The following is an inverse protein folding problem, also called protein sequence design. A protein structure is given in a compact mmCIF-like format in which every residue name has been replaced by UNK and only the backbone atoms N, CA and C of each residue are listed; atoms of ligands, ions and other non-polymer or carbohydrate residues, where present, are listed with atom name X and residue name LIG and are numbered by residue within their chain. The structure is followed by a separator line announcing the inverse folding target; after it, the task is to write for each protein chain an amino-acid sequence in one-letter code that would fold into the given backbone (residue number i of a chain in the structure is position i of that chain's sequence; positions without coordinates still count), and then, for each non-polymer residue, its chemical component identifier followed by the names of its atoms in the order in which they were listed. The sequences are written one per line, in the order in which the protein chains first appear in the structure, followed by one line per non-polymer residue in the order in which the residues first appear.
data_IF_078436876856
#
_entry.id   IF_078436876856
#
_cell.length_a   1.000
_cell.length_b   1.000
_cell.length_c   1.000
_cell.angle_alpha   90.00
_cell.angle_beta   90.00
_cell.angle_gamma   90.00
#
_symmetry.space_group_name_H-M   'P 1'
#
loop_
_entity.id
_entity.type
_entity.pdbx_description
1 polymer ?
#
# COMPACT_ATOMS: atom_id res chain seq x y z
N UNK A 1 -53.85 -33.43 61.06
CA UNK A 1 -54.96 -34.05 60.47
C UNK A 1 -55.01 -34.24 59.20
N UNK A 2 -55.30 -35.48 58.71
CA UNK A 2 -56.10 -36.22 57.84
C UNK A 2 -55.48 -36.21 56.17
N UNK A 3 -55.67 -36.84 55.79
CA UNK A 3 -55.67 -38.49 55.85
C UNK A 3 -54.83 -39.27 54.48
N UNK A 4 -54.39 -40.39 55.07
CA UNK A 4 -54.10 -41.17 53.49
C UNK A 4 -54.89 -42.07 52.50
N UNK A 5 -54.39 -41.81 51.44
CA UNK A 5 -54.98 -43.06 50.57
C UNK A 5 -54.56 -43.93 49.77
N UNK A 6 -54.09 -45.06 49.54
CA UNK A 6 -53.46 -46.27 49.36
C UNK A 6 -54.61 -46.41 47.79
N UNK A 7 -53.97 -46.69 47.03
CA UNK A 7 -54.55 -47.67 46.21
C UNK A 7 -53.75 -48.49 44.87
N UNK A 8 -53.39 -49.70 45.44
CA UNK A 8 -52.68 -50.55 44.33
C UNK A 8 -53.45 -51.13 43.06
N UNK A 9 -52.85 -51.01 42.11
CA UNK A 9 -53.49 -51.59 41.16
C UNK A 9 -52.13 -52.37 39.75
N UNK A 10 -52.57 -54.06 40.01
CA UNK A 10 -51.76 -54.49 39.06
C UNK A 10 -50.59 -54.50 37.59
N UNK A 11 -49.96 -55.59 37.78
CA UNK A 11 -49.23 -55.31 36.85
C UNK A 11 -49.39 -56.47 35.72
N UNK A 12 -49.67 -56.10 34.48
CA UNK A 12 -49.74 -56.84 32.76
C UNK A 12 -48.30 -56.61 32.26
N UNK A 13 -47.89 -58.13 32.51
CA UNK A 13 -47.34 -58.50 31.60
C UNK A 13 -47.43 -58.92 29.96
N UNK A 14 -46.98 -57.71 29.39
CA UNK A 14 -47.04 -57.89 27.55
C UNK A 14 -45.65 -58.23 27.32
N UNK A 15 -45.51 -59.59 26.94
CA UNK A 15 -44.67 -60.25 25.99
C UNK A 15 -44.37 -59.37 24.39
N UNK A 16 -43.13 -58.89 24.25
CA UNK A 16 -42.64 -59.27 22.90
C UNK A 16 -43.21 -58.78 21.41
N UNK A 17 -42.65 -57.49 21.18
CA UNK A 17 -42.04 -57.18 20.01
C UNK A 17 -41.10 -56.07 19.41
N UNK A 18 -39.98 -57.44 19.14
CA UNK A 18 -38.59 -56.51 18.96
C UNK A 18 -38.83 -56.00 17.42
N UNK A 19 -38.51 -54.29 17.67
CA UNK A 19 -38.75 -53.43 16.42
C UNK A 19 -36.95 -53.27 16.99
N UNK A 20 -36.76 -53.64 15.25
CA UNK A 20 -35.61 -52.91 14.65
C UNK A 20 -35.25 -51.84 14.70
N UNK A 21 -34.66 -51.11 15.44
CA UNK A 21 -34.54 -49.31 14.85
C UNK A 21 -33.95 -49.45 13.46
N UNK A 22 -34.78 -48.03 13.32
CA UNK A 22 -34.76 -47.63 11.95
C UNK A 22 -33.01 -47.27 11.46
N UNK A 23 -33.47 -47.05 10.21
CA UNK A 23 -31.94 -47.12 9.57
C UNK A 23 -31.03 -45.36 9.93
N UNK A 24 -30.11 -45.58 10.86
CA UNK A 24 -29.31 -44.37 11.02
C UNK A 24 -29.59 -43.64 9.14
N UNK A 25 -29.92 -42.19 9.45
CA UNK A 25 -29.36 -41.33 8.05
C UNK A 25 -28.24 -40.88 8.21
N UNK A 26 -27.35 -41.41 7.76
CA UNK A 26 -26.25 -40.43 7.23
C UNK A 26 -26.29 -39.37 7.36
N UNK A 27 -25.81 -38.17 8.12
CA UNK A 27 -25.44 -36.78 7.78
C UNK A 27 -25.04 -36.48 6.92
N UNK A 28 -25.22 -35.91 5.54
CA UNK A 28 -24.87 -35.37 4.53
C UNK A 28 -23.36 -35.11 5.02
N UNK A 29 -22.15 -35.50 4.65
CA UNK A 29 -20.94 -34.81 4.72
C UNK A 29 -21.04 -33.11 4.64
N UNK A 30 -20.63 -32.80 5.92
CA UNK A 30 -20.58 -30.99 5.73
C UNK A 30 -19.43 -30.85 4.56
N UNK A 31 -20.15 -30.20 3.49
CA UNK A 31 -19.94 -29.73 1.70
C UNK A 31 -17.99 -29.03 2.41
N UNK A 32 -17.41 -29.42 2.10
CA UNK A 32 -16.29 -28.36 1.93
C UNK A 32 -16.60 -27.38 1.42
N UNK A 33 -16.16 -26.27 2.11
CA UNK A 33 -16.47 -24.69 1.54
C UNK A 33 -15.67 -24.79 0.01
N UNK A 34 -16.53 -24.57 -0.73
CA UNK A 34 -15.83 -23.97 -2.06
C UNK A 34 -15.29 -23.01 -1.88
N UNK A 35 -13.88 -23.51 -2.39
CA UNK A 35 -12.72 -21.78 -2.02
C UNK A 35 -13.94 -20.64 -2.74
N UNK A 36 -14.21 -19.91 -2.01
CA UNK A 36 -14.41 -18.75 -3.05
C UNK A 36 -13.91 -17.88 -4.19
N UNK A 37 -14.03 -17.47 -5.11
CA UNK A 37 -13.15 -17.11 -6.62
C UNK A 37 -12.55 -15.68 -5.90
N UNK A 38 -11.64 -15.19 -5.83
CA UNK A 38 -10.42 -14.27 -5.25
C UNK A 38 -11.42 -12.99 -5.70
N UNK A 39 -11.47 -12.33 -4.42
CA UNK A 39 -11.68 -11.09 -4.84
C UNK A 39 -10.71 -9.95 -5.75
N UNK A 40 -11.53 -9.55 -6.81
CA UNK A 40 -10.51 -8.93 -7.53
C UNK A 40 -10.56 -7.23 -7.74
N UNK A 41 -9.77 -6.48 -7.36
CA UNK A 41 -10.20 -5.07 -7.77
C UNK A 41 -9.23 -4.01 -8.41
N UNK A 42 -9.86 -3.42 -8.84
CA UNK A 42 -8.57 -2.04 -10.07
C UNK A 42 -9.27 -2.53 -11.81
N UNK A 43 -8.57 -1.96 -12.74
CA UNK A 43 -7.77 -1.10 -12.07
C UNK A 43 -9.12 0.72 -12.23
N UNK A 44 -8.46 1.60 -11.64
CA UNK A 44 -8.88 2.99 -11.10
C UNK A 44 -8.72 3.77 -12.25
N UNK A 45 -7.86 4.36 -12.68
CA UNK A 45 -7.03 5.15 -13.78
C UNK A 45 -6.32 4.62 -15.51
N UNK A 46 -6.38 3.14 -15.17
CA UNK A 46 -6.32 2.67 -16.39
C UNK A 46 -6.60 3.80 -17.85
N UNK A 47 -5.84 3.91 -19.05
CA UNK A 47 -6.47 4.56 -20.12
C UNK A 47 -6.66 6.67 -20.09
N UNK A 48 -6.61 6.51 -18.73
CA UNK A 48 -6.36 7.61 -18.12
C UNK A 48 -4.57 8.99 -17.68
N UNK A 49 -4.79 8.08 -17.00
CA UNK A 49 -3.01 8.05 -16.29
C UNK A 49 -1.83 7.61 -16.59
N UNK A 50 -1.44 6.13 -17.38
CA UNK A 50 -1.48 5.55 -18.02
C UNK A 50 -2.39 4.77 -18.80
N UNK A 51 -1.52 4.24 -20.21
CA UNK A 51 -2.34 3.77 -21.19
C UNK A 51 -2.76 2.15 -20.87
N UNK A 52 -3.89 1.98 -21.06
CA UNK A 52 -4.57 0.51 -20.88
C UNK A 52 -4.66 -0.71 -21.85
N UNK A 53 -3.70 -0.54 -23.04
CA UNK A 53 -2.63 -1.68 -23.68
C UNK A 53 -1.67 -2.41 -23.05
N UNK A 54 -1.61 -2.78 -22.50
CA UNK A 54 -0.62 -3.81 -22.13
C UNK A 54 0.66 -4.14 -22.62
N UNK A 55 0.95 -4.07 -23.84
CA UNK A 55 1.78 -4.14 -24.82
C UNK A 55 2.72 -2.71 -24.03
N UNK A 56 1.77 -1.51 -24.51
CA UNK A 56 2.39 0.02 -24.39
C UNK A 56 2.88 0.42 -23.20
N UNK A 57 1.95 -0.16 -21.91
CA UNK A 57 2.19 0.09 -20.92
C UNK A 57 3.47 -0.85 -20.01
N UNK A 58 3.81 -1.81 -20.62
CA UNK A 58 4.83 -2.18 -20.15
C UNK A 58 6.14 -1.88 -20.65
N UNK A 59 6.24 -1.54 -21.85
CA UNK A 59 7.41 -0.74 -22.69
C UNK A 59 7.42 0.61 -22.23
N UNK A 60 6.62 1.33 -21.62
CA UNK A 60 6.42 2.52 -21.29
C UNK A 60 7.58 2.63 -19.84
N UNK A 61 6.81 1.62 -19.09
CA UNK A 61 7.41 1.27 -17.98
C UNK A 61 8.78 0.91 -17.96
N UNK A 62 9.30 -0.13 -18.83
CA UNK A 62 10.45 -0.58 -18.57
C UNK A 62 11.61 0.31 -19.39
N UNK A 63 11.34 1.19 -19.99
CA UNK A 63 11.98 2.45 -20.42
C UNK A 63 12.02 3.58 -19.81
N UNK A 64 11.10 3.61 -18.53
CA UNK A 64 11.31 4.62 -17.06
C UNK A 64 12.64 3.71 -16.22
N UNK A 65 11.99 2.24 -16.14
CA UNK A 65 13.03 1.87 -15.31
C UNK A 65 14.40 1.82 -15.72
N UNK A 66 14.83 1.45 -16.93
CA UNK A 66 15.85 1.44 -17.98
C UNK A 66 16.53 2.65 -18.38
N UNK A 67 15.89 4.35 -18.28
CA UNK A 67 16.18 5.11 -17.68
C UNK A 67 16.83 4.94 -16.43
N UNK A 68 16.05 4.95 -15.41
CA UNK A 68 16.84 5.55 -13.84
C UNK A 68 17.68 4.54 -13.71
N UNK A 69 17.77 2.86 -14.00
CA UNK A 69 19.03 2.63 -13.52
C UNK A 69 20.85 3.32 -14.35
N UNK A 70 20.45 4.04 -14.84
CA UNK A 70 21.45 5.38 -15.47
C UNK A 70 22.00 6.11 -13.71
N UNK A 71 21.14 6.31 -13.35
CA UNK A 71 21.40 6.95 -11.78
C UNK A 71 22.80 6.03 -11.10
N UNK A 72 23.28 6.83 -10.61
CA UNK A 72 24.40 6.31 -9.45
C UNK A 72 23.80 5.26 -8.83
N UNK A 73 24.89 3.95 -8.71
CA UNK A 73 23.64 3.25 -7.41
C UNK A 73 24.22 3.63 -5.65
N UNK A 74 23.11 3.26 -5.30
CA UNK A 74 23.28 3.23 -3.89
C UNK A 74 24.43 2.11 -2.87
N UNK A 75 25.14 2.41 -2.61
CA UNK A 75 26.07 1.32 -1.85
C UNK A 75 25.49 -0.10 -1.89
N UNK A 76 26.22 -1.08 -2.19
CA UNK A 76 25.74 -2.15 -2.37
C UNK A 76 25.80 -2.84 -0.34
N UNK A 77 26.23 -2.23 0.48
CA UNK A 77 26.38 -2.45 1.87
C UNK A 77 25.09 -1.84 2.53
N UNK A 78 24.18 -1.10 1.64
CA UNK A 78 22.84 -1.06 1.99
C UNK A 78 21.75 -1.57 1.74
N UNK A 79 20.94 -1.98 2.20
CA UNK A 79 19.96 -2.30 2.21
C UNK A 79 18.41 -1.27 1.42
N UNK A 80 18.19 -1.04 0.16
CA UNK A 80 16.89 0.27 0.66
C UNK A 80 15.32 -0.63 1.23
N UNK A 81 15.08 0.31 1.82
CA UNK A 81 13.79 -0.10 2.59
C UNK A 81 12.63 0.84 2.27
N UNK A 82 12.76 1.63 1.91
CA UNK A 82 11.41 2.54 1.11
C UNK A 82 11.79 3.68 0.18
N UNK A 83 10.87 4.01 -0.53
CA UNK A 83 10.89 4.83 -1.68
C UNK A 83 9.69 5.92 -1.13
N UNK A 84 10.60 7.03 -2.33
CA UNK A 84 9.14 7.79 -2.47
C UNK A 84 9.19 8.34 -3.95
N UNK A 85 7.53 7.67 -4.37
CA UNK A 85 7.69 8.31 -5.71
C UNK A 85 6.69 8.79 -6.15
N UNK A 86 6.76 9.45 -7.43
CA UNK A 86 5.47 10.45 -7.99
C UNK A 86 4.27 9.49 -8.16
N UNK A 87 3.16 10.41 -8.59
CA UNK A 87 1.66 9.64 -9.08
C UNK A 87 1.44 10.54 -10.25
N UNK A 88 1.73 11.23 -10.36
CA UNK A 88 0.65 12.08 -11.40
C UNK A 88 0.58 11.24 -12.81
N UNK A 89 0.13 11.54 -14.02
CA UNK A 89 0.18 10.85 -15.15
C UNK A 89 1.74 10.72 -15.77
N UNK A 90 1.76 9.57 -16.35
CA UNK A 90 3.10 8.63 -16.34
C UNK A 90 4.21 9.33 -17.92
N UNK A 91 2.94 9.76 -18.14
CA UNK A 91 3.96 11.14 -19.37
C UNK A 91 4.19 12.30 -18.24
N UNK A 92 4.23 12.50 -17.26
CA UNK A 92 4.70 13.43 -16.36
C UNK A 92 5.53 13.33 -15.13
N UNK A 93 5.37 12.12 -14.65
CA UNK A 93 6.18 11.49 -13.33
C UNK A 93 6.71 10.49 -13.88
N UNK A 94 6.11 9.27 -15.02
CA UNK A 94 6.49 8.03 -15.31
C UNK A 94 8.39 8.61 -15.02
N UNK A 95 9.43 9.44 -15.71
CA UNK A 95 10.64 9.41 -15.91
C UNK A 95 10.85 8.94 -14.38
N UNK A 96 10.66 9.82 -13.82
CA UNK A 96 10.73 9.65 -12.17
C UNK A 96 10.39 9.05 -11.15
N UNK A 97 9.58 8.04 -11.38
CA UNK A 97 8.94 7.45 -10.29
C UNK A 97 9.89 6.26 -11.48
N UNK A 98 10.64 5.89 -12.30
CA UNK A 98 11.04 4.72 -12.75
C UNK A 98 12.48 4.83 -12.10
N UNK A 99 12.83 6.41 -11.80
CA UNK A 99 14.61 6.59 -10.73
C UNK A 99 14.16 5.66 -9.84
N UNK A 100 12.92 5.89 -9.27
CA UNK A 100 12.79 5.26 -7.71
C UNK A 100 12.63 4.04 -7.64
N UNK A 101 11.84 3.35 -8.32
CA UNK A 101 11.88 2.25 -8.96
C UNK A 101 12.92 1.38 -9.57
N UNK A 102 13.60 1.87 -10.01
CA UNK A 102 14.87 1.25 -10.95
C UNK A 102 16.24 0.69 -9.37
N UNK A 103 16.12 2.02 -8.15
CA UNK A 103 16.97 1.65 -7.34
C UNK A 103 17.15 0.60 -6.58
N UNK A 104 16.37 -0.29 -5.78
CA UNK A 104 16.29 -1.62 -5.10
C UNK A 104 15.94 -2.27 -6.10
N UNK A 105 16.09 -2.79 -7.87
CA UNK A 105 15.99 -3.47 -8.50
C UNK A 105 16.91 -5.10 -8.44
N UNK A 106 18.32 -4.88 -8.10
CA UNK A 106 18.78 -5.98 -7.50
C UNK A 106 18.69 -6.72 -6.40
N UNK A 107 17.82 -5.89 -5.62
CA UNK A 107 17.26 -6.62 -4.27
C UNK A 107 16.55 -7.78 -4.36
N UNK A 108 16.46 -8.75 -3.93
CA UNK A 108 15.23 -9.83 -3.61
C UNK A 108 13.99 -9.04 -3.03
N UNK A 109 13.14 -8.13 -3.90
CA UNK A 109 12.15 -7.43 -3.44
C UNK A 109 10.74 -8.86 -3.26
N UNK A 110 10.21 -9.16 -2.23
CA UNK A 110 9.15 -10.14 -2.12
C UNK A 110 7.51 -8.86 -2.27
N UNK A 111 7.58 -8.36 -0.98
CA UNK A 111 6.40 -7.87 -0.87
C UNK A 111 6.55 -5.72 -1.11
N UNK A 112 5.87 -5.40 -1.39
CA UNK A 112 5.83 -3.73 -1.86
C UNK A 112 4.50 -3.57 -0.85
N UNK A 113 4.89 -2.87 0.09
CA UNK A 113 3.58 -1.64 0.87
C UNK A 113 3.46 -0.38 0.35
N UNK A 114 2.31 -0.51 -0.60
CA UNK A 114 1.96 1.13 -1.01
C UNK A 114 0.91 1.74 -0.11
N UNK A 115 1.84 3.01 0.29
CA UNK A 115 0.85 4.11 0.89
C UNK A 115 0.66 5.33 -0.03
N UNK A 116 -0.56 5.17 -0.35
CA UNK A 116 -1.39 6.37 -1.24
C UNK A 116 -1.92 7.23 -0.18
N UNK A 117 -1.97 8.75 -0.38
CA UNK A 117 -2.32 9.62 0.38
C UNK A 117 -3.96 9.72 -0.16
N UNK A 118 -4.80 10.08 0.61
CA UNK A 118 -6.18 10.69 0.03
C UNK A 118 -6.28 11.89 -0.57
N UNK A 119 -6.66 11.30 -2.08
CA UNK A 119 -7.55 13.18 -2.81
C UNK A 119 -8.52 12.94 -2.55
N UNK A 120 -9.71 12.02 -2.14
CA UNK A 120 -11.05 11.90 -2.33
C UNK A 120 -11.75 11.71 -0.90
N UNK A 121 -11.36 11.73 -0.14
CA UNK A 121 -12.13 11.83 1.43
C UNK A 121 -11.37 12.04 2.49
N UNK A 122 -11.55 12.06 3.67
CA UNK A 122 -11.20 11.81 5.18
C UNK A 122 -12.13 10.30 5.73
N UNK A 123 -10.78 10.04 6.70
CA UNK A 123 -11.73 8.42 7.05
C UNK A 123 -10.46 8.84 8.63
N UNK A 124 -10.90 7.97 9.91
CA UNK A 124 -10.24 8.46 10.79
C UNK A 124 -8.99 7.24 11.28
N UNK A 125 -9.04 6.50 9.92
CA UNK A 125 -8.02 4.98 10.01
C UNK A 125 -7.85 5.30 8.52
N UNK A 126 -6.40 4.18 8.44
CA UNK A 126 -5.88 3.72 7.34
C UNK A 126 -6.61 3.06 6.78
N UNK A 127 -6.97 3.06 5.26
CA UNK A 127 -7.85 1.72 4.85
C UNK A 127 -6.97 0.83 3.56
N UNK A 128 -6.97 -0.64 4.77
CA UNK A 128 -6.50 -1.44 3.44
C UNK A 128 -7.55 -2.06 2.24
N UNK A 129 -7.19 -2.26 1.43
CA UNK A 129 -8.16 -2.95 0.76
C UNK A 129 -8.38 -4.59 1.11
N UNK A 130 -9.90 -4.58 0.63
CA UNK A 130 -10.79 -5.89 0.93
C UNK A 130 -10.40 -6.88 0.43
N UNK A 131 -9.28 -6.72 -0.54
CA UNK A 131 -9.45 -7.80 -2.31
C UNK A 131 -7.61 -9.09 -1.79
N UNK A 132 -8.13 -10.00 -2.41
CA UNK A 132 -7.07 -10.97 -2.65
C UNK A 132 -6.08 -10.57 -3.69
N UNK A 133 -6.45 -9.85 -5.06
CA UNK A 133 -6.10 -9.38 -6.07
C UNK A 133 -5.94 -8.13 -6.21
N UNK A 134 -5.27 -7.52 -7.04
CA UNK A 134 -5.06 -6.16 -7.94
C UNK A 134 -4.64 -6.67 -9.37
N UNK A 135 -5.98 -5.88 -9.97
CA UNK A 135 -5.68 -6.04 -11.68
C UNK A 135 -5.11 -5.43 -12.02
N UNK A 136 -4.64 -4.94 -13.38
CA UNK A 136 -3.89 -3.62 -14.06
C UNK A 136 -3.86 -4.32 -15.23
N UNK A 137 -3.61 -3.44 -16.21
CA UNK A 137 -3.59 -3.92 -17.74
C UNK A 137 -2.32 -5.15 -17.97
N UNK A 138 -1.13 -4.57 -17.02
CA UNK A 138 -0.41 -5.89 -16.27
C UNK A 138 -0.86 -7.43 -16.53
N UNK A 139 -1.83 -7.67 -15.96
CA UNK A 139 -2.20 -8.11 -14.99
C UNK A 139 -2.52 -8.22 -13.72
N UNK A 140 -2.23 -9.56 -13.55
CA UNK A 140 -2.88 -9.95 -11.79
C UNK A 140 -1.78 -9.91 -10.73
N UNK A 141 -1.85 -8.81 -9.76
CA UNK A 141 -0.67 -9.03 -8.65
C UNK A 141 -1.66 -9.20 -7.22
N UNK A 142 -1.02 -10.04 -6.75
CA UNK A 142 -1.78 -11.07 -5.28
C UNK A 142 -1.45 -9.77 -4.04
N UNK A 143 -2.49 -9.63 -3.49
CA UNK A 143 -2.22 -9.09 -2.13
C UNK A 143 -1.51 -9.79 -1.02
N UNK A 144 -0.70 -9.30 -0.04
CA UNK A 144 -0.25 -10.17 0.64
C UNK A 144 -0.97 -10.39 2.00
N UNK A 145 -2.14 -10.68 2.09
CA UNK A 145 -3.59 -10.59 3.12
C UNK A 145 -2.75 -10.82 4.28
N UNK A 146 -1.67 -11.51 4.92
CA UNK A 146 -0.81 -12.15 5.83
C UNK A 146 -0.36 -10.51 6.48
N UNK A 147 0.52 -9.90 5.52
CA UNK A 147 0.47 -8.58 5.77
C UNK A 147 -0.87 -7.60 6.12
N UNK A 148 -1.90 -7.64 5.75
CA UNK A 148 -2.62 -6.55 5.59
C UNK A 148 -3.29 -7.35 7.29
N UNK A 149 -3.78 -8.14 7.67
CA UNK A 149 -4.22 -9.12 8.83
C UNK A 149 -3.16 -8.84 9.82
N UNK A 150 -1.88 -8.62 9.99
CA UNK A 150 -0.74 -7.93 10.93
C UNK A 150 -0.86 -6.80 11.03
N UNK A 151 -1.66 -5.96 10.07
CA UNK A 151 -2.01 -4.32 10.21
C UNK A 151 -3.44 -4.24 11.09
N UNK A 152 -3.93 -5.43 10.61
CA UNK A 152 -5.39 -4.88 11.01
C UNK A 152 -5.45 -5.19 12.82
N UNK A 153 -4.61 -5.71 13.44
CA UNK A 153 -4.45 -6.21 14.75
C UNK A 153 -3.14 -5.56 15.58
N UNK A 154 -3.73 -5.21 17.19
CA UNK A 154 -4.90 -4.81 17.59
C UNK A 154 -5.24 -3.03 17.45
N UNK A 155 -6.06 -2.71 17.24
CA UNK A 155 -6.62 -1.20 17.37
C UNK A 155 -7.41 -0.87 16.33
N UNK A 156 -7.91 0.64 15.85
CA UNK A 156 -8.86 1.16 15.12
C UNK A 156 -7.88 1.85 13.80
N UNK A 157 -6.26 1.76 13.94
CA UNK A 157 -5.42 2.48 13.21
C UNK A 157 -5.46 2.11 11.88
N UNK A 158 -5.71 1.06 11.23
CA UNK A 158 -5.98 0.16 9.92
C UNK A 158 -7.29 -0.70 10.22
N UNK A 159 -8.05 -0.16 8.79
CA UNK A 159 -9.65 -1.08 9.01
C UNK A 159 -9.26 -1.11 7.19
N UNK A 160 -9.85 -2.78 7.17
CA UNK A 160 -10.63 -2.96 5.95
C UNK A 160 -11.48 -2.02 5.33
N UNK A 161 -11.34 -0.92 4.10
CA UNK A 161 -12.45 -0.05 3.72
C UNK A 161 -12.01 0.27 2.49
N UNK A 162 -12.79 -0.03 1.43
CA UNK A 162 -12.35 0.05 -0.12
C UNK A 162 -13.06 1.43 -0.34
N UNK A 163 -13.42 2.15 0.50
CA UNK A 163 -14.63 3.44 0.07
C UNK A 163 -13.36 4.44 -0.71
N UNK A 164 -11.88 4.60 -0.45
CA UNK A 164 -10.99 5.51 -0.85
C UNK A 164 -10.66 5.03 -2.38
N UNK A 165 -10.86 3.47 -2.44
CA UNK A 165 -10.03 2.92 -3.11
C UNK A 165 -10.58 3.44 -4.91
N UNK A 166 -11.64 3.40 -4.84
CA UNK A 166 -12.36 3.49 -6.29
C UNK A 166 -11.87 4.60 -7.18
N UNK A 167 -11.99 6.07 -6.32
CA UNK A 167 -11.52 7.12 -6.93
C UNK A 167 -10.24 7.35 -6.74
N UNK A 168 -9.36 6.93 -6.09
CA UNK A 168 -7.74 7.36 -5.50
C UNK A 168 -6.93 6.53 -7.09
N UNK A 169 -5.94 7.45 -7.57
CA UNK A 169 -5.09 7.25 -8.38
C UNK A 169 -3.59 7.48 -8.10
N UNK A 170 -3.29 7.62 -6.91
CA UNK A 170 -1.96 7.81 -6.56
C UNK A 170 -2.03 6.21 -5.81
N UNK A 171 -2.56 5.57 -5.61
CA UNK A 171 -2.41 4.01 -5.32
C UNK A 171 -2.12 3.28 -6.81
N UNK A 172 -2.75 3.53 -7.69
CA UNK A 172 -3.28 2.95 -9.02
C UNK A 172 -1.82 2.76 -10.10
N UNK A 173 -1.58 4.28 -10.22
CA UNK A 173 -0.07 4.37 -10.68
C UNK A 173 1.26 3.64 -10.13
N UNK A 174 1.13 3.23 -9.06
CA UNK A 174 2.74 2.64 -8.70
C UNK A 174 1.99 1.14 -8.99
N UNK A 175 1.18 0.67 -9.32
CA UNK A 175 0.91 -1.00 -9.39
C UNK A 175 1.92 -1.74 -10.61
N UNK A 176 1.68 -0.91 -11.20
CA UNK A 176 2.48 -1.03 -12.56
C UNK A 176 4.12 -1.22 -12.62
N UNK A 177 4.46 0.01 -11.96
CA UNK A 177 5.96 -0.46 -11.44
C UNK A 177 6.52 -1.30 -10.91
N UNK A 178 5.54 -1.77 -10.03
CA UNK A 178 6.01 -2.60 -8.93
C UNK A 178 6.06 -4.37 -9.75
N UNK A 179 4.39 -4.68 -11.11
CA UNK A 179 4.50 -5.49 -11.39
C UNK A 179 5.68 -5.78 -12.47
N UNK A 180 6.22 -4.86 -13.04
CA UNK A 180 7.52 -4.45 -13.63
C UNK A 180 8.56 -4.46 -12.99
N UNK A 181 9.10 -3.94 -12.33
CA UNK A 181 10.34 -3.88 -11.45
C UNK A 181 10.19 -5.44 -10.50
N UNK A 182 9.53 -5.96 -9.87
CA UNK A 182 9.40 -6.92 -8.92
C UNK A 182 8.52 -7.61 -9.03
N UNK A 183 8.60 -8.67 -10.43
CA UNK A 183 6.97 -9.58 -10.87
C UNK A 183 6.87 -10.81 -10.09
N UNK A 184 7.50 -10.85 -9.19
CA UNK A 184 6.86 -11.96 -8.49
C UNK A 184 6.31 -11.39 -7.13
N UNK A 185 6.72 -10.38 -6.46
CA UNK A 185 6.26 -8.95 -5.35
C UNK A 185 4.85 -9.64 -5.07
N UNK A 186 4.47 -9.53 -4.16
CA UNK A 186 3.04 -9.06 -3.26
C UNK A 186 2.85 -7.99 -3.62
N UNK A 187 2.01 -6.82 -3.09
CA UNK A 187 1.27 -5.59 -2.69
C UNK A 187 0.47 -5.64 -1.37
N UNK A 188 0.99 -5.10 -0.63
CA UNK A 188 -0.16 -4.34 0.56
C UNK A 188 -0.19 -3.00 0.13
N UNK A 189 -1.58 -2.72 -0.41
CA UNK A 189 -2.26 -1.21 -0.76
C UNK A 189 -3.25 -0.63 0.43
N UNK A 190 -2.37 0.22 0.67
CA UNK A 190 -2.92 1.35 1.82
C UNK A 190 -3.14 2.93 1.54
N UNK A 191 -4.32 3.28 1.66
CA UNK A 191 -4.96 4.57 1.73
C UNK A 191 -4.87 5.32 2.70
N UNK A 192 -3.69 6.17 3.02
CA UNK A 192 -3.39 6.72 4.32
C UNK A 192 -3.80 8.38 4.32
N UNK A 193 -5.07 8.56 4.73
CA UNK A 193 -5.72 9.74 5.10
C UNK A 193 -4.90 10.28 5.90
N UNK A 194 -5.08 12.00 5.43
CA UNK A 194 -4.57 12.85 6.65
C UNK A 194 -5.33 13.27 7.91
N UNK A 195 -4.38 12.62 8.89
CA UNK A 195 -4.79 12.21 10.15
C UNK A 195 -3.40 12.90 11.18
N UNK A 196 -3.95 12.62 12.75
CA UNK A 196 -2.99 13.48 13.57
C UNK A 196 -1.44 12.90 13.46
N UNK A 197 -0.15 13.76 12.95
CA UNK A 197 1.09 13.25 13.42
C UNK A 197 1.05 11.40 14.37
N UNK A 198 0.95 11.66 15.55
CA UNK A 198 0.87 10.85 16.39
C UNK A 198 0.42 9.52 15.78
N UNK A 199 -0.72 9.08 14.75
CA UNK A 199 -1.00 8.39 14.23
C UNK A 199 -0.16 7.88 12.98
N UNK A 200 -0.29 8.49 12.54
CA UNK A 200 0.83 8.24 11.07
C UNK A 200 2.80 7.73 12.04
N UNK A 201 3.09 8.30 12.73
CA UNK A 201 4.27 7.88 13.13
C UNK A 201 3.83 6.70 13.53
N UNK A 202 3.17 6.10 14.87
CA UNK A 202 1.98 5.04 14.77
C UNK A 202 2.11 3.52 13.53
N UNK A 203 1.80 4.25 12.44
CA UNK A 203 1.44 3.57 11.29
C UNK A 203 2.70 2.76 11.04
N UNK A 204 3.84 4.02 11.07
CA UNK A 204 5.09 3.54 10.94
C UNK A 204 5.73 2.60 11.33
N UNK A 205 5.30 2.41 13.15
CA UNK A 205 6.05 1.29 14.36
C UNK A 205 5.16 0.08 13.62
N UNK A 206 3.65 0.18 12.89
CA UNK A 206 3.04 -1.07 13.43
C UNK A 206 3.47 -1.65 11.72
N UNK A 207 4.18 -0.71 10.86
CA UNK A 207 4.55 -1.43 9.58
C UNK A 207 5.89 -2.06 9.44
N UNK A 208 6.60 -1.86 10.54
CA UNK A 208 7.94 -2.17 10.59
C UNK A 208 7.21 -3.28 11.84
N UNK A 209 6.87 -3.45 12.41
CA UNK A 209 6.00 -4.94 13.12
C UNK A 209 5.90 -6.57 12.73
N UNK A 210 5.06 -5.54 11.43
CA UNK A 210 4.54 -6.09 10.28
C UNK A 210 5.57 -7.00 9.46
N UNK A 211 6.65 -6.06 8.87
CA UNK A 211 7.36 -6.40 7.44
C UNK A 211 9.32 -6.37 7.43
N UNK A 212 9.32 -5.07 8.94
CA UNK A 212 10.55 -5.16 9.18
C UNK A 212 11.63 -5.93 9.20
N UNK A 213 11.13 -7.18 9.77
CA UNK A 213 12.23 -8.47 9.61
C UNK A 213 12.47 -9.16 8.45
N UNK A 214 11.28 -9.34 7.37
CA UNK A 214 11.75 -9.65 6.04
C UNK A 214 12.32 -8.71 4.91
N UNK A 215 13.11 -8.95 4.84
CA UNK A 215 14.93 -8.24 3.62
C UNK A 215 14.38 -8.22 2.66
N UNK A 216 13.01 -9.10 2.37
CA UNK A 216 12.31 -8.68 1.13
C UNK A 216 11.43 -7.67 1.05
N UNK A 217 11.31 -7.32 2.62
CA UNK A 217 10.08 -5.86 2.12
C UNK A 217 10.60 -4.24 1.53
N UNK A 218 9.82 -3.73 1.15
CA UNK A 218 9.67 -2.43 0.60
C UNK A 218 8.17 -1.65 0.76
N UNK A 219 8.93 -0.56 0.77
CA UNK A 219 7.66 0.51 1.90
C UNK A 219 8.05 1.74 0.59
N UNK A 220 6.75 2.20 -0.01
CA UNK A 220 6.57 2.66 -1.39
C UNK A 220 5.42 3.97 -0.34
N UNK A 221 6.13 5.56 -0.11
CA UNK A 221 5.19 6.66 -0.04
C UNK A 221 4.85 7.28 -1.73
N UNK A 222 3.80 7.31 -2.12
CA UNK A 222 3.17 7.98 -3.16
C UNK A 222 3.25 9.11 -2.69
N UNK A 223 3.55 10.13 -3.81
CA UNK A 223 3.74 11.50 -3.55
C UNK A 223 4.40 12.12 -4.23
N UNK A 224 3.91 13.07 -5.27
CA UNK A 224 4.13 14.50 -5.97
C UNK A 224 4.81 15.73 -4.49
N UNK A 225 5.36 16.49 -5.21
CA UNK A 225 5.55 17.79 -3.97
C UNK A 225 4.39 19.11 -4.53
N UNK A 226 5.50 19.80 -4.49
CA UNK A 226 4.10 21.27 -4.59
C UNK A 226 3.84 21.18 -6.07
N UNK A 227 2.23 21.89 -6.16
CA UNK A 227 1.25 21.96 -7.11
C UNK A 227 1.04 23.22 -7.81
N UNK A 228 1.54 23.76 -8.96
CA UNK A 228 0.70 24.61 -9.69
C UNK A 228 1.49 26.01 -9.41
N UNK A 229 2.70 25.97 -9.14
CA UNK A 229 3.58 27.37 -8.79
C UNK A 229 4.31 27.57 -10.46
N UNK A 230 5.00 28.31 -10.43
CA UNK A 230 5.90 28.44 -11.45
C UNK A 230 6.82 27.91 -11.59
N UNK A 231 7.24 27.57 -12.84
CA UNK A 231 8.68 26.57 -12.81
C UNK A 231 10.13 26.69 -11.70
N UNK A 232 10.95 28.05 -12.06
CA UNK A 232 11.39 28.50 -10.62
C UNK A 232 10.75 28.78 -9.59
N UNK A 233 10.20 28.82 -9.08
CA UNK A 233 9.14 28.89 -8.04
C UNK A 233 9.14 27.70 -7.33
N UNK A 234 8.48 26.86 -8.06
CA UNK A 234 8.50 24.97 -7.78
C UNK A 234 9.43 24.64 -7.19
N UNK A 235 10.96 24.69 -8.26
CA UNK A 235 11.69 23.96 -7.88
C UNK A 235 12.60 24.89 -6.64
N UNK A 236 12.46 25.83 -6.62
CA UNK A 236 12.98 26.67 -4.97
C UNK A 236 12.19 25.76 -3.78
N UNK A 237 10.58 25.38 -4.18
CA UNK A 237 10.03 25.04 -2.93
C UNK A 237 10.48 23.38 -2.92
N UNK A 238 10.45 22.86 -3.78
CA UNK A 238 10.76 21.03 -3.94
C UNK A 238 11.98 20.78 -3.55
N UNK A 239 13.20 22.06 -3.75
CA UNK A 239 14.24 21.51 -3.13
C UNK A 239 14.63 21.67 -2.20
N UNK A 240 13.72 22.87 -1.68
CA UNK A 240 14.02 23.02 0.10
C UNK A 240 12.90 21.80 0.90
N UNK A 241 11.94 21.45 0.33
CA UNK A 241 11.05 20.47 0.81
C UNK A 241 11.93 18.56 1.05
N UNK A 242 13.08 18.84 -0.03
CA UNK A 242 13.96 17.45 -0.32
C UNK A 242 14.51 17.35 0.71
N UNK A 243 15.41 19.16 0.47
CA UNK A 243 16.62 19.08 1.97
C UNK A 243 15.82 18.52 3.54
N UNK A 244 14.64 18.79 3.77
CA UNK A 244 13.93 18.93 4.86
C UNK A 244 13.82 17.52 5.24
N UNK A 245 13.55 16.78 4.15
CA UNK A 245 13.00 15.36 4.11
C UNK A 245 15.16 14.52 4.60
N UNK A 246 15.76 15.14 3.67
CA UNK A 246 17.00 14.48 3.41
C UNK A 246 17.48 14.90 5.47
N UNK A 247 17.05 15.49 6.25
CA UNK A 247 17.61 16.26 6.86
C UNK A 247 16.62 15.46 8.30
N UNK A 248 15.56 14.87 7.76
CA UNK A 248 14.77 14.03 8.37
C UNK A 248 13.84 14.79 9.45
N UNK A 249 13.65 16.16 8.82
CA UNK A 249 12.86 17.35 9.89
C UNK A 249 11.32 17.56 9.31
N UNK A 250 11.30 15.69 9.60
CA UNK A 250 9.68 15.54 9.81
C UNK A 250 8.68 16.97 10.03
N UNK A 251 8.59 17.13 11.21
CA UNK A 251 8.05 18.72 12.03
C UNK A 251 8.11 19.84 10.66
N UNK A 252 8.69 20.22 10.40
CA UNK A 252 9.02 21.48 9.29
C UNK A 252 8.22 20.88 8.15
N UNK A 253 8.59 19.64 7.57
CA UNK A 253 7.74 18.94 6.16
C UNK A 253 6.09 19.78 7.05
N UNK A 254 5.92 18.83 8.18
CA UNK A 254 4.04 18.64 8.09
C UNK A 254 3.68 20.49 8.72
N UNK A 255 4.57 21.05 9.50
CA UNK A 255 3.80 22.41 10.22
C UNK A 255 3.88 23.17 8.98
N UNK A 256 5.12 23.11 7.68
CA UNK A 256 5.08 24.73 7.39
C UNK A 256 4.71 24.18 5.63
N UNK A 257 4.60 23.25 5.32
CA UNK A 257 3.90 22.57 3.98
C UNK A 257 2.45 22.89 3.96
N UNK A 258 1.49 23.79 3.59
CA UNK A 258 -0.31 23.32 3.28
C UNK A 258 0.10 22.60 1.79
N UNK A 259 -1.36 22.28 1.65
CA UNK A 259 -2.00 20.91 0.70
C UNK A 259 -1.68 21.49 -0.90
N UNK A 260 -0.70 22.83 -0.99
CA UNK A 260 -0.60 22.75 -1.90
C UNK A 260 1.18 23.23 -2.22
N UNK A 261 1.82 24.06 -0.97
CA UNK A 261 3.24 23.86 -1.19
C UNK A 261 4.15 22.70 -1.00
N UNK A 262 3.30 22.08 0.13
CA UNK A 262 3.75 20.60 0.68
C UNK A 262 3.96 19.25 -0.32
N UNK A 263 4.21 18.11 0.06
CA UNK A 263 4.06 17.15 -0.71
C UNK A 263 2.71 16.41 -0.40
N UNK A 264 1.91 16.35 -1.44
CA UNK A 264 0.24 15.70 -1.57
C UNK A 264 0.91 14.45 -0.75
N UNK A 265 1.43 13.55 -0.69
CA UNK A 265 1.91 12.56 0.01
C UNK A 265 2.49 12.57 1.68
N UNK A 266 2.24 13.76 2.09
CA UNK A 266 2.62 14.06 3.82
C UNK A 266 2.66 13.32 4.56
N UNK A 267 1.14 12.24 4.81
CA UNK A 267 0.77 11.66 5.53
C UNK A 267 1.28 10.13 5.28
N UNK A 268 1.71 9.82 3.85
CA UNK A 268 2.90 8.23 3.63
C UNK A 268 3.76 8.82 3.18
N UNK A 269 4.58 10.07 3.44
CA UNK A 269 5.86 10.07 4.22
C UNK A 269 6.06 9.59 5.03
N UNK A 270 5.36 10.82 6.36
CA UNK A 270 5.64 10.55 7.85
C UNK A 270 5.78 8.91 8.34
N UNK A 271 4.89 8.50 7.97
CA UNK A 271 4.65 6.74 8.16
C UNK A 271 5.91 6.21 7.66
N UNK A 272 6.77 5.97 6.32
CA UNK A 272 7.51 5.57 6.20
C UNK A 272 8.81 6.31 6.84
N UNK A 273 8.79 7.24 6.96
CA UNK A 273 10.34 7.74 7.59
C UNK A 273 10.13 6.98 9.39
N UNK A 274 9.25 7.41 10.25
CA UNK A 274 8.99 6.66 10.83
C UNK A 274 9.02 4.81 11.21
N UNK A 275 8.94 3.97 9.87
CA UNK A 275 8.86 2.60 9.49
C UNK A 275 10.32 2.67 9.63
N UNK A 276 11.08 3.78 9.00
CA UNK A 276 12.81 3.34 8.43
C UNK A 276 13.62 3.78 9.76
N UNK A 277 12.98 4.68 10.77
CA UNK A 277 13.66 4.76 11.82
C UNK A 277 13.64 3.81 13.19
N UNK A 278 13.03 2.59 13.14
CA UNK A 278 12.71 1.74 13.57
C UNK A 278 14.08 0.34 13.27
N UNK A 279 14.68 0.93 12.57
CA UNK A 279 16.10 0.03 12.19
C UNK A 279 16.77 0.35 12.95
N UNK A 280 16.63 1.64 14.07
CA UNK A 280 17.46 2.25 14.73
C UNK A 280 18.72 3.50 13.76
N UNK A 281 19.55 3.26 14.28
CA UNK A 281 20.86 4.41 13.27
C UNK A 281 21.24 4.17 12.42
N UNK A 282 21.83 5.34 11.86
CA UNK A 282 22.42 4.36 10.16
C UNK A 282 21.17 4.97 9.38
N UNK A 283 20.25 4.93 9.45
CA UNK A 283 19.32 5.55 7.90
C UNK A 283 19.47 6.70 7.00
N UNK A 284 19.69 6.34 5.91
CA UNK A 284 19.98 7.03 5.11
C UNK A 284 19.05 7.60 3.95
N UNK A 285 18.68 8.81 3.68
CA UNK A 285 17.94 9.62 2.60
C UNK A 285 18.38 9.75 1.02
N UNK A 286 18.48 8.83 0.57
CA UNK A 286 19.29 9.60 -0.94
C UNK A 286 18.24 10.04 -1.90
N UNK A 287 18.50 10.72 -2.54
CA UNK A 287 18.05 12.36 -3.25
C UNK A 287 18.66 11.63 -4.94
N UNK A 288 17.38 10.79 -5.46
CA UNK A 288 17.68 10.45 -6.85
C UNK A 288 17.48 10.91 -8.07
N UNK A 289 16.52 12.16 -7.89
CA UNK A 289 16.13 12.71 -8.80
C UNK A 289 15.01 13.88 -8.16
N UNK A 290 14.96 14.90 -8.61
CA UNK A 290 13.98 16.64 -8.21
C UNK A 290 13.89 16.44 -9.30
N UNK A 291 12.68 17.23 -9.98
CA UNK A 291 12.49 17.35 -11.20
C UNK A 291 10.87 17.83 -11.04
N UNK A 292 10.38 18.48 -11.90
CA UNK A 292 8.66 18.79 -12.37
C UNK A 292 8.13 18.66 -13.95
N UNK A 293 7.11 18.66 -14.00
CA UNK A 293 6.34 18.55 -14.95
C UNK A 293 6.66 19.61 -15.92
N UNK A 294 7.29 20.39 -15.81
CA UNK A 294 7.97 21.50 -16.80
C UNK A 294 9.21 21.27 -17.44
N UNK A 295 10.18 20.17 -16.29
CA UNK A 295 11.21 19.35 -17.40
C UNK A 295 10.89 18.25 -18.01
N UNK A 296 9.90 17.58 -17.76
CA UNK A 296 9.26 16.41 -18.85
C UNK A 296 8.47 16.94 -19.81
N UNK A 297 7.30 17.99 -19.82
CA UNK A 297 6.81 18.82 -20.44
C UNK A 297 7.43 20.50 -20.81
N UNK A 298 8.03 20.50 -20.80
CA UNK A 298 8.60 22.18 -21.13
C UNK A 298 7.62 23.19 -21.59
N UNK A 299 6.58 22.66 -22.57
CA UNK A 299 5.63 23.95 -23.05
C UNK A 299 4.82 23.99 -21.69
N UNK A 300 4.91 23.75 -20.62
CA UNK A 300 3.84 24.03 -19.64
C UNK A 300 4.41 24.28 -18.43
N UNK A 301 5.68 25.22 -18.62
CA UNK A 301 5.96 25.65 -17.54
C UNK A 301 5.53 26.76 -16.12
N UNK A 302 4.57 27.58 -16.91
CA UNK A 302 3.70 28.54 -15.91
C UNK A 302 2.81 27.37 -15.04
N UNK A 303 2.56 26.31 -14.58
CA UNK A 303 2.00 25.90 -13.94
C UNK A 303 2.51 24.58 -13.73
N UNK A 304 3.50 24.26 -12.84
CA UNK A 304 4.10 23.14 -13.02
C UNK A 304 3.98 22.65 -11.79
N UNK A 305 3.80 20.87 -11.43
CA UNK A 305 3.90 19.82 -10.14
C UNK A 305 5.28 19.23 -10.22
N UNK A 306 5.75 19.31 -8.77
CA UNK A 306 7.00 19.06 -8.29
C UNK A 306 7.07 17.42 -8.44
N UNK A 307 8.05 16.76 -8.69
CA UNK A 307 8.59 15.55 -8.51
C UNK A 307 9.84 14.93 -7.41
N UNK A 308 9.78 14.03 -6.93
CA UNK A 308 10.56 13.35 -6.20
C UNK A 308 10.73 11.84 -6.02
N UNK A 309 11.95 11.61 -6.98
CA UNK A 309 12.29 10.26 -6.39
C UNK A 309 13.55 10.27 -5.32
N UNK A 310 12.89 9.53 -4.27
CA UNK A 310 14.08 9.26 -2.93
C UNK A 310 13.86 7.71 -2.78
N UNK A 311 15.40 7.48 -1.98
CA UNK A 311 15.21 6.05 -1.81
C UNK A 311 15.66 5.83 -0.28
N UNK A 312 15.37 5.34 1.10
CA UNK A 312 15.51 5.52 2.34
C UNK A 312 16.48 3.91 2.69
N UNK A 313 17.52 3.95 2.48
CA UNK A 313 18.60 3.06 2.92
C UNK A 313 18.75 2.76 4.52
N UNK A 314 18.79 1.78 4.88
CA UNK A 314 19.32 0.91 6.00
C UNK A 314 20.65 0.13 5.92
N UNK A 315 21.91 0.15 6.73
CA UNK A 315 23.00 -0.99 6.52
C UNK A 315 22.84 -2.26 6.63
#
# INVERSE_FOLDING_TARGET
MHRRRFLSVLALSCTGCSRKPPPQRSTPDAAMPNPSLPNVFGPTVAGRFYTDDPGELRESVESFLSAGAKTPPIEASRRIVALVAPHAGYVYSGPIAGVAFAAPRSQPVRTVVVLSPSHHGRRPHVCALPADVYRTPLGQVHIARHVVEALLTPGDLVREDESLFRPEHALDVQVPFVQVAFPTARIVPLIVPMMPRERLVLLGKRLHDAVGADPGALVVASSDLSHFYEYDEARTIDDAIVSELERKDLTTVFDKHDARRGPCGIAPIIATWSYVEQFGEGGIVHRLSVKSSGDTRPEGRDRVVGYAALALSVP
#
